data_IF_069548302438
#
_entry.id   IF_069548302438
#
_cell.length_a   1.000
_cell.length_b   1.000
_cell.length_c   1.000
_cell.angle_alpha   90.00
_cell.angle_beta   90.00
_cell.angle_gamma   90.00
#
_symmetry.space_group_name_H-M   'P 1'
#
loop_
_entity.id
_entity.type
_entity.pdbx_description
1 polymer ?
#
# COMPACT_ATOMS: atom_id res chain seq x y z
N UNK A 1 53.63 -37.80 -11.30
CA UNK A 1 54.62 -36.68 -10.60
C UNK A 1 53.77 -36.84 -9.54
N UNK A 2 54.37 -37.28 -8.32
CA UNK A 2 54.18 -37.33 -6.69
C UNK A 2 53.57 -35.80 -6.14
N UNK A 3 52.66 -35.50 -5.94
CA UNK A 3 52.03 -34.10 -5.41
C UNK A 3 52.99 -34.02 -3.76
N UNK A 4 53.69 -33.14 -3.64
CA UNK A 4 55.04 -33.07 -2.92
C UNK A 4 54.43 -31.56 -1.95
N UNK A 5 54.36 -31.84 -0.40
CA UNK A 5 53.84 -30.62 0.89
C UNK A 5 54.95 -29.71 0.72
N UNK A 6 54.81 -28.71 1.16
CA UNK A 6 55.69 -27.70 1.37
C UNK A 6 56.36 -27.87 2.48
N UNK A 7 56.11 -28.61 3.33
CA UNK A 7 56.38 -29.60 4.86
C UNK A 7 57.78 -30.52 3.96
N UNK A 8 57.65 -31.52 3.16
CA UNK A 8 58.05 -32.15 2.23
C UNK A 8 59.52 -31.51 1.61
N UNK A 9 59.27 -30.12 0.93
CA UNK A 9 60.23 -29.43 0.84
C UNK A 9 61.49 -28.89 1.50
N UNK A 10 60.67 -28.58 2.59
CA UNK A 10 61.40 -27.66 3.23
C UNK A 10 62.50 -28.79 4.59
N UNK A 11 62.00 -29.98 4.25
CA UNK A 11 62.70 -31.10 4.75
C UNK A 11 63.73 -31.48 4.31
N UNK A 12 63.60 -31.36 3.09
CA UNK A 12 64.67 -31.57 2.18
C UNK A 12 66.00 -30.79 2.05
N UNK A 13 65.42 -29.16 1.72
CA UNK A 13 66.09 -28.43 2.33
C UNK A 13 66.97 -28.32 3.61
N UNK A 14 66.58 -28.84 4.64
CA UNK A 14 67.27 -28.63 5.76
C UNK A 14 68.11 -29.56 5.71
N UNK A 15 68.05 -30.70 5.17
CA UNK A 15 68.90 -31.88 5.23
C UNK A 15 69.73 -31.40 4.47
N UNK A 16 69.74 -30.51 3.27
CA UNK A 16 70.61 -29.96 2.26
C UNK A 16 71.69 -29.24 3.08
N UNK A 17 71.72 -28.12 4.31
CA UNK A 17 71.73 -27.61 4.76
C UNK A 17 72.67 -28.31 5.97
N UNK A 18 72.22 -29.45 6.77
CA UNK A 18 72.84 -30.34 7.40
C UNK A 18 74.37 -30.85 6.42
N UNK A 19 73.92 -30.99 5.23
CA UNK A 19 75.11 -31.30 4.52
C UNK A 19 76.33 -30.10 3.99
N UNK A 20 76.32 -29.45 4.43
CA UNK A 20 76.97 -27.97 4.57
C UNK A 20 76.67 -27.80 2.91
N UNK A 21 75.58 -27.59 2.35
CA UNK A 21 74.96 -26.35 0.81
C UNK A 21 74.56 -25.62 1.91
N UNK A 22 74.60 -24.17 0.94
CA UNK A 22 73.96 -23.36 1.50
C UNK A 22 72.86 -23.08 0.52
N UNK A 23 72.03 -23.34 1.41
CA UNK A 23 70.27 -23.09 1.12
C UNK A 23 69.52 -22.06 1.64
N UNK A 24 69.99 -21.51 2.30
CA UNK A 24 69.08 -20.46 3.14
C UNK A 24 68.24 -19.23 2.15
N UNK A 25 68.83 -19.26 1.28
CA UNK A 25 68.57 -18.53 -0.47
C UNK A 25 67.12 -18.85 -0.87
N UNK A 26 67.00 -20.38 -0.31
CA UNK A 26 65.86 -21.50 -1.48
C UNK A 26 64.69 -20.93 -0.31
N UNK A 27 65.26 -21.31 1.14
CA UNK A 27 64.17 -21.40 2.12
C UNK A 27 63.60 -20.33 2.57
N UNK A 28 64.39 -18.96 2.06
CA UNK A 28 63.78 -17.56 2.23
C UNK A 28 62.64 -17.44 1.03
N UNK A 29 63.03 -17.94 -0.49
CA UNK A 29 62.58 -17.57 -0.82
C UNK A 29 60.94 -18.58 -1.28
N UNK A 30 61.31 -19.86 -0.29
CA UNK A 30 59.81 -20.61 -0.02
C UNK A 30 58.87 -19.95 0.66
N UNK A 31 59.43 -19.33 2.03
CA UNK A 31 58.86 -18.88 2.76
C UNK A 31 58.31 -17.81 2.15
N UNK A 32 58.59 -17.03 1.61
CA UNK A 32 58.13 -15.76 1.21
C UNK A 32 56.77 -16.17 0.27
N UNK A 33 57.78 -17.33 -0.99
CA UNK A 33 56.12 -17.68 -1.88
C UNK A 33 54.64 -18.35 -0.88
N UNK A 34 54.98 -18.84 0.16
CA UNK A 34 53.89 -19.27 1.16
C UNK A 34 53.08 -18.24 1.95
N UNK A 35 53.68 -16.69 2.29
CA UNK A 35 52.89 -15.79 2.58
C UNK A 35 52.02 -15.19 1.63
N UNK A 36 53.06 -14.84 0.43
CA UNK A 36 52.13 -14.27 -0.73
C UNK A 36 51.14 -15.77 -1.15
N UNK A 37 51.23 -16.50 -1.22
CA UNK A 37 50.10 -17.37 -1.48
C UNK A 37 49.19 -17.31 -0.35
N UNK A 38 49.29 -17.45 1.33
CA UNK A 38 48.45 -17.44 2.32
C UNK A 38 48.09 -16.14 2.17
N UNK A 39 48.22 -15.04 1.93
CA UNK A 39 47.88 -13.38 1.98
C UNK A 39 46.43 -13.29 0.75
N UNK A 40 47.11 -14.18 -0.53
CA UNK A 40 46.44 -13.79 -1.30
C UNK A 40 45.17 -14.82 -1.29
N UNK A 41 45.48 -16.06 -1.03
CA UNK A 41 44.00 -16.77 -0.38
C UNK A 41 43.39 -16.55 0.53
N UNK A 42 43.56 -16.19 1.65
CA UNK A 42 43.10 -15.23 2.87
C UNK A 42 41.92 -13.90 1.89
N UNK A 43 42.78 -13.24 0.99
CA UNK A 43 42.06 -11.75 0.38
C UNK A 43 40.87 -12.15 -0.09
N UNK A 44 40.89 -13.82 -1.15
CA UNK A 44 40.26 -14.30 -1.95
C UNK A 44 38.73 -14.72 -1.12
N UNK A 45 39.37 -15.11 0.13
CA UNK A 45 38.12 -15.67 1.23
C UNK A 45 36.99 -14.59 1.71
N UNK A 46 37.77 -14.15 1.73
CA UNK A 46 37.51 -12.49 2.80
C UNK A 46 35.93 -11.90 1.43
N UNK A 47 36.60 -11.55 -0.05
CA UNK A 47 35.86 -11.06 -1.21
C UNK A 47 34.93 -12.09 -1.16
N UNK A 48 35.06 -13.22 -1.12
CA UNK A 48 33.70 -14.48 -1.59
C UNK A 48 32.81 -14.57 -0.41
N UNK A 49 33.12 -14.31 1.00
CA UNK A 49 32.33 -13.85 1.95
C UNK A 49 31.54 -13.01 1.68
N UNK A 50 32.13 -11.42 1.70
CA UNK A 50 31.47 -10.20 1.55
C UNK A 50 30.46 -10.81 -0.08
N UNK A 51 30.99 -11.24 -0.98
CA UNK A 51 30.13 -11.34 -1.69
C UNK A 51 28.36 -12.25 -1.19
N UNK A 52 28.99 -13.56 -0.42
CA UNK A 52 27.94 -14.26 0.15
C UNK A 52 27.01 -13.37 0.98
N UNK A 53 27.13 -12.23 1.73
CA UNK A 53 26.44 -11.72 2.26
C UNK A 53 25.78 -10.76 1.63
N UNK A 54 26.61 -10.08 0.84
CA UNK A 54 25.76 -9.33 -0.12
C UNK A 54 23.92 -10.02 -0.97
N UNK A 55 24.42 -11.32 -1.26
CA UNK A 55 24.04 -12.15 -2.13
C UNK A 55 22.50 -12.49 -0.93
N UNK A 56 22.92 -12.86 0.01
CA UNK A 56 22.00 -13.21 1.01
C UNK A 56 20.84 -11.48 1.36
N UNK A 57 21.79 -10.56 1.56
CA UNK A 57 20.52 -9.59 1.60
C UNK A 57 19.71 -9.44 0.87
N UNK A 58 20.07 -9.23 -0.67
CA UNK A 58 19.27 -9.48 -2.01
C UNK A 58 18.20 -10.49 -1.64
N UNK A 59 18.36 -11.77 -1.77
CA UNK A 59 17.52 -12.61 -1.21
C UNK A 59 16.62 -12.48 -0.87
N UNK A 60 16.89 -12.03 0.92
CA UNK A 60 15.64 -11.05 1.52
C UNK A 60 15.10 -10.33 1.01
N UNK A 61 15.59 -9.59 0.30
CA UNK A 61 14.82 -8.12 -0.02
C UNK A 61 13.63 -8.74 -1.66
N UNK A 62 14.11 -9.67 -2.15
CA UNK A 62 13.33 -10.31 -3.28
C UNK A 62 12.40 -11.16 -2.36
N UNK A 63 12.47 -11.65 -1.30
CA UNK A 63 11.38 -12.37 -0.59
C UNK A 63 10.23 -11.39 -0.51
N UNK A 64 10.75 -10.29 0.32
CA UNK A 64 10.16 -9.43 0.65
C UNK A 64 9.02 -8.33 -0.14
N UNK A 65 9.53 -8.27 -1.20
CA UNK A 65 9.11 -7.36 -1.73
C UNK A 65 7.69 -8.38 -2.71
N UNK A 66 8.33 -9.52 -3.34
CA UNK A 66 7.64 -10.70 -3.09
C UNK A 66 6.10 -11.31 -2.21
N UNK A 67 6.24 -10.88 -1.08
CA UNK A 67 5.13 -10.76 0.55
C UNK A 67 4.44 -9.71 0.05
N UNK A 68 5.02 -8.52 -0.24
CA UNK A 68 4.49 -7.29 -0.08
C UNK A 68 3.15 -7.00 -1.13
N UNK A 69 4.03 -8.04 -2.93
CA UNK A 69 2.70 -7.65 -3.88
C UNK A 69 1.86 -8.73 -3.64
N UNK A 70 1.97 -10.01 -2.81
CA UNK A 70 0.81 -10.99 -2.81
C UNK A 70 -0.14 -10.63 -1.70
N UNK A 71 0.76 -9.73 -1.12
CA UNK A 71 -0.36 -9.00 0.10
C UNK A 71 -1.03 -8.05 -0.58
N UNK A 72 -0.91 -7.48 -1.31
CA UNK A 72 -1.09 -6.10 -1.91
C UNK A 72 -2.21 -6.92 -2.44
N UNK A 73 -1.98 -7.91 -3.97
CA UNK A 73 -3.06 -8.58 -4.86
C UNK A 73 -4.22 -9.43 -3.96
N UNK A 74 -3.95 -9.75 -2.82
CA UNK A 74 -4.83 -10.50 -1.90
C UNK A 74 -5.88 -9.27 -1.17
N UNK A 75 -5.01 -7.97 -1.03
CA UNK A 75 -6.66 -7.23 -0.69
C UNK A 75 -6.69 -6.36 -1.52
N UNK A 76 -6.55 -6.59 -3.05
CA UNK A 76 -7.21 -6.42 -4.21
C UNK A 76 -8.04 -6.82 -4.44
N UNK A 77 -8.37 -8.46 -4.66
CA UNK A 77 -8.60 -9.43 -5.08
C UNK A 77 -10.06 -9.65 -3.90
N UNK A 78 -9.76 -9.10 -2.48
CA UNK A 78 -10.69 -9.06 -1.28
C UNK A 78 -11.79 -7.57 -1.84
N UNK A 79 -11.33 -6.50 -2.02
CA UNK A 79 -12.15 -5.54 -2.48
C UNK A 79 -12.35 -5.63 -3.70
N UNK A 80 -12.42 -6.28 -4.32
CA UNK A 80 -12.94 -6.32 -6.00
C UNK A 80 -14.12 -7.65 -5.39
N UNK A 81 -13.83 -8.73 -4.76
CA UNK A 81 -14.73 -9.51 -4.53
C UNK A 81 -16.33 -9.13 -3.51
N UNK A 82 -15.54 -7.98 -2.76
CA UNK A 82 -16.66 -7.26 -1.69
C UNK A 82 -17.46 -6.42 -2.89
N UNK A 83 -16.91 -5.59 -3.84
CA UNK A 83 -17.41 -4.76 -4.87
C UNK A 83 -18.42 -5.78 -5.78
N UNK A 84 -17.88 -7.03 -6.24
CA UNK A 84 -18.88 -7.87 -6.54
C UNK A 84 -19.94 -8.75 -6.51
N UNK A 85 -19.98 -8.83 -4.78
CA UNK A 85 -21.04 -9.39 -4.09
C UNK A 85 -22.49 -8.05 -4.04
N UNK A 86 -21.78 -6.38 -3.87
CA UNK A 86 -22.56 -5.91 -3.95
C UNK A 86 -23.21 -5.31 -5.29
N UNK A 87 -22.77 -5.90 -6.35
CA UNK A 87 -23.05 -5.68 -7.69
C UNK A 87 -24.22 -7.08 -8.00
N UNK A 88 -23.33 -8.17 -7.77
CA UNK A 88 -24.32 -9.24 -7.31
C UNK A 88 -26.12 -9.20 -7.01
N UNK A 89 -25.91 -8.35 -5.67
CA UNK A 89 -27.21 -8.30 -4.48
C UNK A 89 -27.85 -7.15 -5.76
N UNK A 90 -27.46 -6.23 -6.41
CA UNK A 90 -28.09 -5.16 -7.24
C UNK A 90 -28.89 -5.95 -8.54
N UNK A 91 -27.91 -7.02 -8.82
CA UNK A 91 -28.43 -7.59 -10.09
C UNK A 91 -29.29 -8.60 -10.02
N UNK A 92 -29.44 -9.02 -8.44
CA UNK A 92 -30.63 -10.15 -8.45
C UNK A 92 -31.60 -8.96 -7.94
N UNK A 93 -31.42 -8.18 -7.29
CA UNK A 93 -32.45 -7.07 -7.06
C UNK A 93 -33.09 -6.73 -8.15
N UNK A 94 -32.45 -6.46 -8.96
CA UNK A 94 -33.31 -6.00 -10.51
C UNK A 94 -33.90 -7.29 -11.48
N UNK A 95 -33.12 -7.97 -10.99
CA UNK A 95 -33.92 -9.72 -11.30
C UNK A 95 -35.14 -9.86 -11.09
N UNK A 96 -35.20 -10.02 -9.52
CA UNK A 96 -36.69 -9.96 -8.62
C UNK A 96 -37.80 -8.83 -8.83
N UNK A 97 -37.40 -7.77 -9.51
CA UNK A 97 -37.86 -6.14 -9.61
C UNK A 97 -38.36 -6.50 -11.25
N UNK A 98 -37.21 -7.60 -11.85
CA UNK A 98 -37.74 -7.51 -13.65
C UNK A 98 -38.71 -8.59 -13.94
N UNK A 99 -38.95 -9.69 -13.08
CA UNK A 99 -39.61 -10.80 -12.88
C UNK A 99 -41.34 -10.91 -13.49
N UNK A 100 -41.56 -9.20 -13.39
CA UNK A 100 -42.95 -9.05 -13.63
C UNK A 100 -43.36 -8.68 -14.90
N UNK A 101 -42.03 -8.70 -15.96
CA UNK A 101 -42.14 -7.97 -17.29
C UNK A 101 -42.75 -8.69 -18.54
N UNK A 102 -42.74 -10.22 -18.02
CA UNK A 102 -43.36 -11.11 -18.88
C UNK A 102 -44.57 -11.58 -19.17
N UNK A 103 -45.04 -10.92 -18.27
CA UNK A 103 -46.41 -11.83 -17.54
C UNK A 103 -47.55 -10.99 -17.93
N UNK A 104 -47.60 -9.46 -18.21
CA UNK A 104 -49.07 -8.75 -18.13
C UNK A 104 -48.70 -7.63 -19.65
N UNK A 105 -48.58 -8.14 -20.54
CA UNK A 105 -48.64 -7.73 -21.95
C UNK A 105 -49.61 -7.79 -22.88
N UNK A 106 -51.02 -7.62 -22.01
CA UNK A 106 -52.21 -7.15 -22.47
C UNK A 106 -53.03 -5.83 -21.58
N UNK A 107 -53.00 -4.55 -22.57
CA UNK A 107 -53.94 -3.99 -22.36
C UNK A 107 -54.30 -3.30 -21.04
N UNK A 108 -53.37 -1.76 -21.02
CA UNK A 108 -54.53 -0.73 -21.37
C UNK A 108 -53.87 0.49 -21.27
N UNK A 109 -54.24 1.18 -22.35
CA UNK A 109 -54.23 2.69 -22.64
C UNK A 109 -55.57 3.18 -21.60
N UNK A 110 -55.21 3.74 -20.91
CA UNK A 110 -56.52 5.00 -20.14
C UNK A 110 -55.64 6.45 -19.59
N UNK A 111 -56.23 7.20 -20.35
CA UNK A 111 -55.86 8.45 -19.99
C UNK A 111 -56.03 8.95 -18.41
N UNK A 112 -55.03 9.37 -17.69
CA UNK A 112 -55.18 9.79 -15.97
C UNK A 112 -53.99 8.79 -15.16
N UNK A 113 -53.07 8.56 -15.31
CA UNK A 113 -51.80 7.66 -14.55
C UNK A 113 -50.62 7.62 -15.40
N UNK A 114 -49.29 7.76 -15.00
CA UNK A 114 -48.28 7.62 -15.43
C UNK A 114 -48.14 6.49 -15.63
N UNK A 115 -47.32 5.79 -16.67
CA UNK A 115 -47.05 4.78 -17.20
C UNK A 115 -46.06 4.15 -16.67
N UNK A 116 -47.00 2.62 -15.74
CA UNK A 116 -45.64 2.03 -14.88
C UNK A 116 -43.95 1.89 -15.49
N UNK A 117 -43.92 2.17 -16.95
CA UNK A 117 -42.96 1.72 -17.60
C UNK A 117 -42.17 3.38 -17.88
N UNK A 118 -43.27 4.54 -17.51
CA UNK A 118 -42.28 5.85 -17.45
C UNK A 118 -42.27 5.71 -16.15
N UNK A 119 -42.20 5.61 -14.78
CA UNK A 119 -42.27 5.76 -13.57
C UNK A 119 -41.13 4.69 -13.47
N UNK A 120 -41.51 3.60 -13.21
CA UNK A 120 -39.48 3.50 -13.62
C UNK A 120 -38.07 3.80 -14.05
N UNK A 121 -38.29 4.39 -15.30
CA UNK A 121 -37.45 5.18 -16.12
C UNK A 121 -37.45 6.09 -15.08
N UNK A 122 -38.53 6.90 -14.33
CA UNK A 122 -38.12 8.36 -13.61
C UNK A 122 -37.48 7.77 -12.43
N UNK A 123 -37.84 6.67 -11.89
CA UNK A 123 -37.21 6.19 -10.58
C UNK A 123 -35.70 5.64 -10.71
N UNK A 124 -35.17 5.14 -12.07
CA UNK A 124 -33.98 5.15 -12.45
C UNK A 124 -32.85 6.35 -12.29
N UNK A 125 -33.75 7.57 -13.30
CA UNK A 125 -32.65 8.48 -13.12
C UNK A 125 -32.78 9.33 -12.18
N UNK A 126 -33.92 9.17 -11.13
CA UNK A 126 -33.79 9.76 -9.75
C UNK A 126 -33.03 9.05 -8.79
N UNK A 127 -32.68 7.98 -8.88
CA UNK A 127 -31.29 7.24 -8.23
C UNK A 127 -30.33 7.48 -8.57
N UNK A 128 -29.81 8.29 -9.83
CA UNK A 128 -28.82 8.91 -10.58
C UNK A 128 -28.50 9.68 -10.33
N UNK A 129 -29.36 10.44 -9.92
CA UNK A 129 -29.30 12.43 -9.74
C UNK A 129 -29.16 12.05 -8.27
N UNK A 130 -29.20 11.20 -7.53
CA UNK A 130 -29.77 10.74 -5.57
C UNK A 130 -27.66 10.57 -5.64
N UNK A 131 -27.58 9.65 -6.62
CA UNK A 131 -25.71 9.00 -6.28
C UNK A 131 -25.02 10.50 -6.89
N UNK A 132 -25.21 11.10 -7.49
CA UNK A 132 -24.54 12.21 -8.04
C UNK A 132 -24.30 13.20 -7.43
N UNK A 133 -25.47 13.37 -6.60
CA UNK A 133 -26.20 14.60 -5.27
C UNK A 133 -25.26 14.43 -4.11
N UNK A 134 -25.32 12.68 -3.62
CA UNK A 134 -24.67 12.37 -2.58
C UNK A 134 -23.35 12.34 -2.38
N UNK A 135 -22.27 12.04 -3.71
CA UNK A 135 -21.19 12.18 -4.38
C UNK A 135 -20.67 13.91 -4.02
N UNK A 136 -21.42 14.94 -4.97
CA UNK A 136 -21.23 16.19 -4.63
C UNK A 136 -21.56 17.05 -3.55
N UNK A 137 -22.17 16.23 -2.47
CA UNK A 137 -22.05 15.98 -0.61
C UNK A 137 -21.16 15.53 0.03
N UNK A 138 -20.61 14.94 -0.55
CA UNK A 138 -19.56 14.24 0.38
C UNK A 138 -17.96 15.27 0.04
N UNK A 139 -18.13 15.44 -1.09
CA UNK A 139 -17.36 16.53 -1.40
C UNK A 139 -16.84 17.48 -0.50
N UNK A 140 -18.28 18.04 -0.45
CA UNK A 140 -18.68 19.35 0.43
C UNK A 140 -18.02 19.24 1.80
N UNK A 141 -18.92 17.90 2.10
CA UNK A 141 -18.38 17.87 3.72
C UNK A 141 -17.14 17.81 3.99
N UNK A 142 -16.40 16.80 2.99
CA UNK A 142 -14.73 17.08 3.49
C UNK A 142 -13.86 17.87 3.06
N UNK A 143 -14.15 18.75 2.17
CA UNK A 143 -13.52 20.21 1.55
C UNK A 143 -14.10 21.62 2.93
N UNK A 144 -15.08 21.37 2.95
CA UNK A 144 -15.54 22.14 4.44
C UNK A 144 -15.40 21.63 6.05
N UNK A 145 -14.95 20.78 5.63
CA UNK A 145 -15.55 20.13 7.55
C UNK A 145 -16.46 20.17 7.62
N UNK A 146 -17.64 20.09 6.84
CA UNK A 146 -19.03 19.79 7.63
C UNK A 146 -19.20 18.66 8.34
N UNK A 147 -19.87 18.81 9.36
CA UNK A 147 -20.51 17.80 10.08
C UNK A 147 -22.15 17.41 9.95
N UNK A 148 -22.70 16.62 10.26
CA UNK A 148 -24.21 16.46 9.94
C UNK A 148 -24.50 15.53 11.31
N UNK A 149 -25.15 16.51 12.07
CA UNK A 149 -25.85 15.83 13.30
C UNK A 149 -26.72 15.45 13.44
N UNK A 150 -27.24 14.01 13.62
CA UNK A 150 -28.99 13.89 13.95
C UNK A 150 -28.97 13.25 15.06
N UNK A 151 -30.06 13.57 15.76
CA UNK A 151 -30.32 13.27 16.82
C UNK A 151 -31.65 12.85 16.75
N UNK A 152 -32.14 12.32 15.51
CA UNK A 152 -33.54 11.38 15.83
C UNK A 152 -34.82 12.69 15.61
N UNK A 153 -34.95 13.80 15.90
CA UNK A 153 -35.56 14.76 16.14
C UNK A 153 -35.15 16.01 14.59
N UNK A 154 -34.02 16.38 14.66
CA UNK A 154 -33.42 17.31 14.11
C UNK A 154 -32.54 16.90 14.07
N UNK A 155 -32.17 17.54 12.24
CA UNK A 155 -30.55 17.51 12.07
C UNK A 155 -30.18 18.71 11.93
N UNK A 156 -28.88 18.63 12.75
CA UNK A 156 -27.70 19.93 13.13
C UNK A 156 -26.54 20.13 11.69
N UNK A 157 -25.84 20.78 11.27
CA UNK A 157 -24.84 21.17 10.33
C UNK A 157 -23.67 21.71 11.39
N UNK A 158 -22.82 21.04 11.56
CA UNK A 158 -21.45 22.14 12.27
C UNK A 158 -20.33 22.06 11.36
N UNK A 159 -19.80 22.94 10.84
CA UNK A 159 -19.03 23.45 9.80
C UNK A 159 -17.99 23.92 10.35
N UNK A 160 -17.08 23.86 11.33
CA UNK A 160 -16.27 24.30 12.12
C UNK A 160 -14.69 24.65 11.50
N UNK A 161 -14.33 24.68 10.37
CA UNK A 161 -13.15 25.19 9.67
C UNK A 161 -14.16 26.10 8.33
N UNK A 162 -15.30 25.72 7.91
CA UNK A 162 -16.42 27.57 7.54
C UNK A 162 -16.64 28.64 8.37
N UNK A 163 -17.18 28.17 9.48
CA UNK A 163 -16.49 29.25 10.71
C UNK A 163 -15.64 30.15 11.39
N UNK A 164 -14.52 28.98 10.89
CA UNK A 164 -13.23 29.43 11.72
C UNK A 164 -12.58 30.37 10.27
N UNK A 165 -13.05 30.16 8.99
CA UNK A 165 -12.43 31.21 8.23
C UNK A 165 -13.49 32.86 7.76
N UNK A 166 -14.47 32.71 8.35
CA UNK A 166 -15.60 33.72 8.50
C UNK A 166 -14.59 34.36 9.69
N UNK A 167 -14.03 33.61 10.51
CA UNK A 167 -13.75 34.45 11.61
C UNK A 167 -12.11 35.64 10.99
N UNK A 168 -12.22 35.09 10.15
CA UNK A 168 -10.90 35.70 9.35
C UNK A 168 -11.23 36.85 8.64
N UNK A 169 -12.49 37.35 8.69
CA UNK A 169 -12.72 38.46 7.49
C UNK A 169 -13.36 39.30 8.69
N UNK A 170 -12.30 40.70 8.14
CA UNK A 170 -12.40 41.85 9.34
C UNK A 170 -13.76 42.09 9.48
N UNK A 171 -14.94 42.25 8.61
CA UNK A 171 -16.25 42.46 8.74
C UNK A 171 -17.26 41.48 9.48
N UNK A 172 -16.91 40.43 9.99
CA UNK A 172 -17.43 39.77 10.84
C UNK A 172 -16.32 39.33 12.41
N UNK A 173 -15.64 39.53 12.80
CA UNK A 173 -14.30 39.83 13.78
C UNK A 173 -15.51 40.32 15.02
N UNK A 174 -16.27 41.00 15.03
CA UNK A 174 -16.44 41.87 16.41
C UNK A 174 -17.84 40.97 16.78
N UNK A 175 -18.41 40.42 15.46
CA UNK A 175 -20.14 39.63 15.43
C UNK A 175 -20.07 38.39 16.21
N UNK A 176 -19.25 37.61 16.00
CA UNK A 176 -18.90 36.60 16.17
C UNK A 176 -17.93 36.01 17.41
N UNK A 177 -19.05 35.80 18.46
CA UNK A 177 -18.39 35.48 20.15
C UNK A 177 -18.66 33.87 20.38
N UNK A 178 -17.40 33.27 20.84
CA UNK A 178 -17.45 31.92 21.29
C UNK A 178 -17.94 31.93 22.74
N UNK A 179 -19.25 31.30 22.99
CA UNK A 179 -19.78 30.99 24.72
C UNK A 179 -19.05 29.96 25.09
N UNK A 180 -18.04 30.04 26.26
CA UNK A 180 -17.33 28.71 26.75
C UNK A 180 -17.92 28.07 27.76
N UNK A 181 -19.24 28.15 28.14
CA UNK A 181 -20.16 27.37 28.71
C UNK A 181 -20.91 26.09 28.03
N UNK A 182 -21.75 26.91 27.24
CA UNK A 182 -22.29 25.91 26.10
C UNK A 182 -21.05 25.51 24.81
N UNK A 183 -20.16 25.67 24.78
CA UNK A 183 -18.77 25.28 24.15
C UNK A 183 -19.60 25.72 22.38
N UNK A 184 -20.30 26.55 22.09
CA UNK A 184 -20.64 27.03 21.14
C UNK A 184 -20.66 28.65 20.44
N UNK A 185 -20.64 28.57 19.61
CA UNK A 185 -20.23 30.05 18.59
C UNK A 185 -21.78 30.70 18.27
N UNK A 186 -21.93 31.59 18.49
CA UNK A 186 -23.06 32.64 18.77
C UNK A 186 -22.40 33.94 17.94
N UNK A 187 -23.44 34.15 17.13
CA UNK A 187 -23.20 35.73 16.14
C UNK A 187 -24.23 36.14 16.16
N UNK A 188 -23.42 37.49 16.82
CA UNK A 188 -24.95 39.14 17.24
C UNK A 188 -24.95 39.24 15.51
N UNK A 189 -26.12 39.73 15.89
CA UNK A 189 -26.94 40.37 14.51
C UNK A 189 -26.03 42.34 14.37
#
# INVERSE_FOLDING_TARGET
MKNRTYNDIMEELGQLEANGIDVSKYQKRANELVEELKSSTEKARRETRNVAVISCIFCILIVAFAAIVNLSNLSLKKDVSDKNAIIEKYEQMVRTLGIDKDRNSKLHKTNGSPDSNELINENYQLLQKISDLENKMKLIKHEYGIKVIDNGKSYYLQANKVDSALMLLDVYRDKIHYDAKKKEWIVVR
#
